data_IF_259168835443
#
_entry.id   IF_259168835443
#
_cell.length_a   1.000
_cell.length_b   1.000
_cell.length_c   1.000
_cell.angle_alpha   90.00
_cell.angle_beta   90.00
_cell.angle_gamma   90.00
#
_symmetry.space_group_name_H-M   'P 1'
#
loop_
_entity.id
_entity.type
_entity.pdbx_description
1 polymer ?
#
# COMPACT_ATOMS: atom_id res chain seq x y z
N UNK A 1 6.25 -54.15 -41.17
CA UNK A 1 6.21 -53.99 -39.55
C UNK A 1 7.75 -53.64 -39.31
N UNK A 2 7.82 -52.31 -38.81
CA UNK A 2 9.22 -52.24 -38.53
C UNK A 2 9.81 -51.29 -39.56
N UNK A 3 9.03 -49.54 -38.71
CA UNK A 3 9.82 -48.57 -38.03
C UNK A 3 11.03 -47.42 -38.31
N UNK A 4 10.85 -46.25 -38.67
CA UNK A 4 11.48 -45.65 -39.09
C UNK A 4 11.74 -44.92 -37.85
N UNK A 5 13.48 -44.72 -37.42
CA UNK A 5 13.94 -43.70 -35.46
C UNK A 5 13.72 -42.20 -36.61
N UNK A 6 12.86 -41.56 -35.49
CA UNK A 6 13.30 -40.58 -35.64
C UNK A 6 13.82 -40.17 -34.36
N UNK A 7 14.99 -39.79 -34.45
CA UNK A 7 16.12 -38.93 -32.97
C UNK A 7 15.35 -37.46 -33.07
N UNK A 8 14.77 -37.28 -31.68
CA UNK A 8 14.23 -35.92 -31.21
C UNK A 8 15.78 -35.23 -30.60
N UNK A 9 16.21 -34.64 -31.14
CA UNK A 9 17.39 -32.90 -30.18
C UNK A 9 16.25 -32.48 -29.47
N UNK A 10 16.53 -32.39 -28.44
CA UNK A 10 15.80 -30.99 -27.46
C UNK A 10 16.24 -29.57 -28.27
N UNK A 11 15.39 -29.14 -28.26
CA UNK A 11 15.31 -27.60 -29.34
C UNK A 11 16.08 -26.84 -27.68
N UNK A 12 17.21 -26.35 -27.45
CA UNK A 12 17.82 -25.11 -26.69
C UNK A 12 17.06 -23.99 -27.18
N UNK A 13 16.03 -23.41 -27.10
CA UNK A 13 15.60 -22.12 -27.29
C UNK A 13 16.53 -21.32 -26.48
N UNK A 14 17.16 -20.24 -27.12
CA UNK A 14 17.77 -18.67 -26.35
C UNK A 14 17.24 -18.04 -25.54
N UNK A 15 18.05 -18.51 -23.75
CA UNK A 15 17.37 -17.59 -23.04
C UNK A 15 17.33 -16.06 -23.73
N UNK A 16 16.45 -15.67 -23.45
CA UNK A 16 16.37 -14.08 -24.43
C UNK A 16 17.66 -13.40 -23.23
N UNK A 17 18.84 -12.61 -23.86
CA UNK A 17 19.69 -12.41 -23.29
C UNK A 17 18.67 -10.77 -21.52
N UNK A 18 18.86 -11.77 -20.45
CA UNK A 18 18.95 -10.20 -19.73
C UNK A 18 20.23 -9.42 -20.33
N UNK A 19 19.87 -8.15 -21.03
CA UNK A 19 20.51 -6.91 -21.23
C UNK A 19 21.18 -6.31 -19.69
N UNK A 20 22.28 -6.69 -19.62
CA UNK A 20 22.85 -6.26 -18.53
C UNK A 20 23.74 -4.89 -19.15
N UNK A 21 23.00 -3.98 -18.62
CA UNK A 21 23.47 -2.47 -19.68
C UNK A 21 22.58 -1.21 -19.26
N UNK A 22 21.81 -0.87 -18.09
CA UNK A 22 21.91 0.63 -16.98
C UNK A 22 23.54 0.92 -16.33
N UNK A 23 24.29 1.27 -16.51
CA UNK A 23 24.93 1.69 -15.68
C UNK A 23 24.42 2.23 -14.22
N UNK A 24 24.39 1.49 -12.94
CA UNK A 24 23.51 2.19 -12.22
C UNK A 24 23.84 3.87 -11.61
N UNK A 25 22.89 4.52 -11.60
CA UNK A 25 23.07 5.97 -11.77
C UNK A 25 23.06 6.16 -10.12
N UNK A 26 24.58 7.00 -9.78
CA UNK A 26 24.58 7.01 -8.60
C UNK A 26 24.06 8.25 -7.62
N UNK A 27 22.87 8.78 -8.77
CA UNK A 27 22.19 9.86 -8.49
C UNK A 27 20.79 9.41 -7.33
N UNK A 28 20.22 8.27 -8.12
CA UNK A 28 19.39 7.58 -8.15
C UNK A 28 19.55 6.63 -6.54
N UNK A 29 20.46 6.59 -5.92
CA UNK A 29 20.79 6.66 -4.40
C UNK A 29 20.31 7.16 -3.12
N UNK A 30 19.83 6.97 -2.33
CA UNK A 30 18.92 7.50 -1.08
C UNK A 30 20.05 8.46 -0.51
N UNK A 31 19.79 9.40 -0.68
CA UNK A 31 20.80 10.76 0.15
C UNK A 31 20.49 10.56 1.82
N UNK A 32 21.62 10.78 2.43
CA UNK A 32 21.03 10.56 4.13
C UNK A 32 20.88 12.09 4.47
N UNK A 33 19.65 12.45 4.91
CA UNK A 33 19.02 13.36 5.48
C UNK A 33 19.27 13.79 6.87
N UNK A 34 19.29 15.20 7.34
CA UNK A 34 19.28 15.50 8.68
C UNK A 34 18.34 15.28 9.50
N UNK A 35 17.57 15.05 10.22
CA UNK A 35 15.55 15.48 10.81
C UNK A 35 15.64 16.43 10.50
N UNK A 36 16.27 17.89 10.78
CA UNK A 36 16.04 19.12 10.25
C UNK A 36 15.16 19.31 8.14
N UNK A 37 15.84 18.60 7.59
CA UNK A 37 15.61 18.39 6.33
C UNK A 37 14.67 17.70 5.75
N UNK A 38 14.79 16.10 6.50
CA UNK A 38 13.95 14.93 6.59
C UNK A 38 12.09 15.91 6.69
N UNK A 39 11.88 16.62 8.10
CA UNK A 39 10.57 17.41 8.56
C UNK A 39 10.43 18.58 7.49
N UNK A 40 11.44 19.57 6.75
CA UNK A 40 11.08 20.15 5.69
C UNK A 40 10.48 19.79 4.49
N UNK A 41 11.10 18.59 4.07
CA UNK A 41 9.95 18.01 2.90
C UNK A 41 9.12 17.03 3.26
N UNK A 42 9.05 16.65 4.77
CA UNK A 42 7.14 16.10 5.53
C UNK A 42 6.67 17.37 5.22
N UNK A 43 7.09 18.56 5.58
CA UNK A 43 5.59 19.79 5.47
C UNK A 43 5.58 20.32 4.03
N UNK A 44 6.92 19.95 3.18
CA UNK A 44 6.67 20.84 1.90
C UNK A 44 5.18 19.88 1.36
N UNK A 45 5.44 17.87 1.21
CA UNK A 45 4.78 17.40 0.75
C UNK A 45 3.42 17.41 1.57
N UNK A 46 3.26 17.94 2.60
CA UNK A 46 1.89 18.23 3.70
C UNK A 46 1.27 19.37 3.19
N UNK A 47 2.29 20.65 2.33
CA UNK A 47 1.40 22.07 2.14
C UNK A 47 1.01 21.40 0.69
N UNK A 48 1.48 20.64 -0.05
CA UNK A 48 1.30 20.79 -1.32
C UNK A 48 0.28 18.85 -1.75
N UNK A 49 0.03 17.76 -0.94
CA UNK A 49 -1.10 17.05 -1.35
C UNK A 49 -2.71 17.10 -1.87
N UNK A 50 -2.82 18.56 -1.49
CA UNK A 50 -3.93 18.42 -2.46
C UNK A 50 -3.63 18.68 -3.36
N UNK A 51 -2.79 19.50 -3.74
CA UNK A 51 -2.75 19.77 -5.25
C UNK A 51 -1.97 18.38 -6.29
N UNK A 52 -0.99 17.59 -5.71
CA UNK A 52 -0.95 16.50 -6.07
C UNK A 52 -2.21 15.50 -6.44
N UNK A 53 -3.16 15.73 -5.03
CA UNK A 53 -4.14 14.51 -5.63
C UNK A 53 -4.81 15.18 -6.66
N UNK A 54 -5.36 16.23 -6.89
CA UNK A 54 -6.02 17.11 -7.94
C UNK A 54 -4.97 16.60 -9.60
N UNK A 55 -3.69 16.48 -9.24
CA UNK A 55 -2.65 16.31 -10.69
C UNK A 55 -2.73 14.71 -11.15
N UNK A 56 -2.70 13.70 -9.82
CA UNK A 56 -3.14 12.66 -9.81
C UNK A 56 -4.35 11.83 -10.56
N UNK A 57 -5.61 13.41 -10.26
CA UNK A 57 -7.08 12.81 -11.13
C UNK A 57 -7.80 12.11 -9.73
N UNK A 58 -7.25 12.02 -8.47
CA UNK A 58 -8.20 11.71 -7.43
C UNK A 58 -9.89 11.95 -7.17
N UNK A 59 -10.55 11.61 -6.89
CA UNK A 59 -11.96 11.89 -6.84
C UNK A 59 -11.91 13.12 -5.90
N UNK A 60 -12.73 13.93 -5.97
CA UNK A 60 -13.32 15.29 -4.46
C UNK A 60 -12.84 14.90 -3.56
N UNK A 61 -13.42 13.74 -2.83
CA UNK A 61 -13.72 12.44 -1.31
C UNK A 61 -12.71 12.14 -1.44
N UNK A 62 -11.73 11.69 -2.10
CA UNK A 62 -10.11 11.28 -1.63
C UNK A 62 -9.15 12.12 -1.40
N UNK A 63 -8.36 11.66 -0.02
CA UNK A 63 -7.41 12.90 0.04
C UNK A 63 -6.13 11.83 0.40
N UNK A 64 -5.02 12.59 0.02
CA UNK A 64 -3.66 11.79 0.64
C UNK A 64 -3.23 12.51 2.10
N UNK A 65 -2.39 11.60 2.54
CA UNK A 65 -1.78 11.81 3.94
C UNK A 65 -0.51 11.19 3.80
N UNK A 66 0.17 12.33 4.15
CA UNK A 66 2.11 11.99 3.83
C UNK A 66 2.13 11.44 4.95
N UNK A 67 3.04 9.92 4.39
CA UNK A 67 3.63 9.16 5.40
C UNK A 67 5.22 9.49 5.50
N UNK A 68 5.70 9.49 4.54
CA UNK A 68 7.10 9.50 4.60
C UNK A 68 7.65 10.29 3.46
N UNK A 69 9.27 10.84 3.10
CA UNK A 69 9.78 11.38 2.37
C UNK A 69 11.21 10.97 2.08
N UNK A 70 11.84 10.01 0.86
CA UNK A 70 12.75 9.89 0.75
C UNK A 70 13.28 10.83 -0.83
N UNK A 71 14.30 11.49 -0.26
CA UNK A 71 15.34 11.97 -1.24
C UNK A 71 16.81 11.05 -2.07
N UNK A 72 16.55 11.00 -2.99
CA UNK A 72 18.28 10.40 -3.98
C UNK A 72 19.04 11.37 -4.30
N UNK A 73 20.32 11.10 -4.12
CA UNK A 73 21.27 11.81 -4.63
C UNK A 73 21.27 13.38 -5.74
N UNK A 74 20.24 12.82 -6.55
CA UNK A 74 19.81 13.80 -7.59
C UNK A 74 18.70 14.95 -7.38
N UNK A 75 18.59 14.54 -6.22
CA UNK A 75 16.99 15.53 -5.82
C UNK A 75 15.81 15.29 -5.78
N UNK A 76 15.60 14.06 -6.34
CA UNK A 76 14.29 13.22 -6.47
C UNK A 76 13.94 13.13 -5.34
N UNK A 77 12.48 13.29 -5.20
CA UNK A 77 12.05 12.97 -3.70
C UNK A 77 10.74 11.77 -4.25
N UNK A 78 10.63 10.97 -3.51
CA UNK A 78 9.76 9.98 -3.32
C UNK A 78 8.67 10.15 -1.78
N UNK A 79 7.50 10.30 -2.21
CA UNK A 79 6.86 10.99 -1.05
C UNK A 79 5.80 9.48 -0.74
N UNK A 80 5.63 8.86 0.25
CA UNK A 80 4.92 7.74 0.23
C UNK A 80 3.52 8.07 0.74
N UNK A 81 2.25 7.99 0.86
CA UNK A 81 1.06 8.56 0.53
C UNK A 81 -0.02 7.34 1.62
N UNK A 82 -0.60 7.26 2.32
CA UNK A 82 -1.57 6.48 2.33
C UNK A 82 -3.00 7.32 1.74
N UNK A 83 -4.46 6.80 1.12
CA UNK A 83 -5.15 7.47 0.95
C UNK A 83 -6.47 7.57 2.05
N UNK A 84 -7.53 8.57 2.08
CA UNK A 84 -8.44 8.42 2.97
C UNK A 84 -10.08 8.50 1.40
N UNK A 85 -11.21 8.04 1.61
CA UNK A 85 -12.18 7.99 0.62
C UNK A 85 -13.04 8.67 2.10
N UNK A 86 -13.92 9.59 1.91
CA UNK A 86 -14.83 10.41 2.32
C UNK A 86 -14.43 10.13 3.94
N UNK A 87 -13.53 10.77 4.11
CA UNK A 87 -12.44 10.75 5.55
C UNK A 87 -12.15 9.36 6.16
N UNK A 88 -12.69 8.17 5.41
CA UNK A 88 -12.05 6.86 5.93
C UNK A 88 -10.65 6.64 5.12
N UNK A 89 -9.90 5.96 6.28
CA UNK A 89 -8.50 5.04 5.46
C UNK A 89 -8.76 4.31 4.67
N UNK A 90 -7.74 4.15 3.09
CA UNK A 90 -7.82 3.36 2.62
C UNK A 90 -6.99 2.35 2.34
N UNK A 91 -7.16 0.94 2.91
CA UNK A 91 -6.13 0.15 3.25
C UNK A 91 -6.01 -0.69 1.77
N UNK A 92 -5.06 -0.61 1.53
CA UNK A 92 -4.35 -1.25 0.50
C UNK A 92 -4.31 -0.65 -0.80
N UNK A 93 -4.71 1.26 -0.67
CA UNK A 93 -4.83 2.11 -1.82
C UNK A 93 -2.96 2.84 -1.58
N UNK A 94 -2.36 3.18 -0.70
CA UNK A 94 -1.70 3.47 -0.88
C UNK A 94 -0.83 3.81 -2.32
N UNK A 95 0.46 4.74 -2.11
CA UNK A 95 0.77 5.62 -3.12
C UNK A 95 2.57 5.80 -2.99
N UNK A 96 3.07 5.54 -4.12
CA UNK A 96 4.44 6.57 -3.92
C UNK A 96 4.32 7.74 -4.81
N UNK A 97 4.40 8.59 -4.99
CA UNK A 97 4.86 9.54 -6.06
C UNK A 97 6.45 10.08 -5.96
N UNK A 98 6.70 9.75 -7.21
CA UNK A 98 8.30 10.23 -7.75
C UNK A 98 8.17 11.39 -8.06
N UNK A 99 8.95 12.74 -7.57
CA UNK A 99 9.19 13.79 -8.32
C UNK A 99 10.46 14.53 -8.75
N UNK A 100 10.50 14.94 -9.71
CA UNK A 100 11.57 15.43 -10.19
C UNK A 100 12.46 16.99 -8.55
N UNK A 101 13.38 17.15 -8.89
CA UNK A 101 14.29 18.49 -8.03
C UNK A 101 13.29 19.31 -7.76
N UNK A 102 12.71 19.53 -9.43
CA UNK A 102 11.78 20.79 -9.08
C UNK A 102 10.52 20.79 -8.81
N UNK A 103 10.05 19.34 -8.19
CA UNK A 103 8.58 19.27 -7.94
C UNK A 103 7.30 18.37 -8.80
N UNK A 104 7.93 18.31 -10.10
CA UNK A 104 7.37 18.11 -11.13
C UNK A 104 6.49 16.15 -11.02
N UNK A 105 6.11 15.66 -11.13
CA UNK A 105 5.45 14.39 -10.99
C UNK A 105 6.46 13.48 -12.09
N UNK A 106 7.34 12.75 -11.63
CA UNK A 106 7.70 11.90 -12.82
C UNK A 106 7.37 10.84 -12.52
N UNK A 107 6.75 9.96 -11.93
CA UNK A 107 5.96 8.89 -11.59
C UNK A 107 5.15 8.23 -10.69
N UNK A 108 4.48 7.55 -10.61
CA UNK A 108 3.51 6.67 -9.27
C UNK A 108 3.15 5.52 -9.71
N UNK A 109 3.76 5.22 -7.84
CA UNK A 109 3.35 3.37 -7.79
C UNK A 109 2.62 3.21 -6.97
N UNK A 110 1.48 2.55 -7.53
CA UNK A 110 -0.09 2.67 -6.67
C UNK A 110 0.28 0.99 -6.22
N UNK A 111 -0.33 0.56 -4.48
CA UNK A 111 -0.44 -0.38 -4.32
C UNK A 111 -1.43 -1.02 -4.90
N UNK A 112 -2.85 -0.69 -5.61
CA UNK A 112 -3.86 -1.24 -6.31
C UNK A 112 -3.84 -0.65 -7.41
N UNK A 113 -5.02 -1.18 -8.40
CA UNK A 113 -5.33 -1.04 -9.85
C UNK A 113 -6.49 -0.47 -9.20
N UNK A 114 -7.34 -0.81 -8.86
CA UNK A 114 -8.33 0.06 -8.46
C UNK A 114 -8.70 1.51 -8.49
N UNK A 115 -9.30 2.18 -9.76
CA UNK A 115 -9.65 3.21 -10.53
C UNK A 115 -10.43 4.29 -9.35
N UNK A 116 -10.36 5.45 -9.62
CA UNK A 116 -10.99 6.31 -8.86
C UNK A 116 -12.29 6.24 -8.91
N UNK A 117 -12.82 5.56 -10.24
CA UNK A 117 -14.17 5.86 -9.93
C UNK A 117 -14.86 4.26 -9.60
N UNK A 118 -14.30 3.18 -9.40
CA UNK A 118 -14.64 2.25 -8.22
C UNK A 118 -14.13 2.59 -7.20
N UNK A 119 -13.67 3.13 -6.35
CA UNK A 119 -13.22 4.24 -4.95
C UNK A 119 -14.78 4.80 -4.95
N UNK A 120 -15.21 6.11 -5.86
CA UNK A 120 -16.20 6.58 -5.70
C UNK A 120 -17.52 5.70 -5.69
N UNK A 121 -17.45 5.21 -5.79
CA UNK A 121 -19.10 3.86 -5.75
C UNK A 121 -18.99 2.91 -4.56
N UNK A 122 -18.31 2.75 -3.61
CA UNK A 122 -17.87 2.50 -2.28
C UNK A 122 -18.89 3.44 -1.54
N UNK A 123 -20.09 2.79 -1.28
CA UNK A 123 -20.80 3.13 0.15
C UNK A 123 -20.58 3.14 1.33
N UNK A 124 -20.53 4.26 2.02
CA UNK A 124 -19.44 4.52 3.44
C UNK A 124 -20.48 4.60 4.41
N UNK A 125 -22.02 3.98 3.81
CA UNK A 125 -23.06 3.65 5.37
C UNK A 125 -22.62 1.90 5.67
N UNK A 126 -22.59 1.59 7.09
CA UNK A 126 -22.11 0.39 7.00
C UNK A 126 -23.44 -0.20 7.70
N UNK A 127 -24.13 -1.49 6.65
CA UNK A 127 -24.79 -2.25 7.41
C UNK A 127 -24.90 -3.22 8.24
N UNK A 128 -23.08 -3.35 8.43
CA UNK A 128 -22.47 -3.92 9.80
C UNK A 128 -22.68 -2.92 11.08
N UNK A 129 -23.24 -3.61 11.95
CA UNK A 129 -22.69 -3.08 13.70
C UNK A 129 -21.22 -3.02 14.23
N UNK A 130 -20.95 -2.14 14.47
CA UNK A 130 -19.61 -2.43 14.84
C UNK A 130 -19.01 -3.67 16.03
N UNK A 131 -19.87 -4.07 16.51
CA UNK A 131 -20.05 -5.07 17.22
C UNK A 131 -20.00 -6.95 16.91
N UNK A 132 -20.82 -6.36 16.03
CA UNK A 132 -20.42 -8.24 15.19
C UNK A 132 -19.48 -8.25 13.91
N UNK A 133 -18.86 -7.05 13.72
CA UNK A 133 -17.60 -7.08 13.17
C UNK A 133 -16.67 -7.25 14.46
N UNK A 134 -16.39 -6.55 15.68
CA UNK A 134 -15.83 -7.17 16.81
C UNK A 134 -16.21 -8.48 17.13
N UNK A 135 -17.17 -9.21 17.22
CA UNK A 135 -17.35 -10.41 17.11
C UNK A 135 -16.73 -11.29 16.42
N UNK A 136 -16.91 -11.41 15.19
CA UNK A 136 -16.15 -12.23 14.04
C UNK A 136 -14.70 -11.59 14.00
N UNK A 137 -13.96 -10.56 14.29
CA UNK A 137 -12.43 -10.68 14.25
C UNK A 137 -11.38 -11.39 15.53
N UNK A 138 -12.46 -10.91 16.83
CA UNK A 138 -12.14 -12.27 17.89
C UNK A 138 -12.28 -13.42 17.17
N UNK A 139 -13.61 -13.95 16.95
CA UNK A 139 -13.58 -15.66 16.03
C UNK A 139 -12.44 -15.70 15.27
N UNK A 140 -12.00 -14.58 14.36
CA UNK A 140 -10.88 -14.79 13.36
C UNK A 140 -9.23 -14.99 14.32
N UNK A 141 -9.13 -14.34 15.22
CA UNK A 141 -7.75 -13.85 16.13
C UNK A 141 -8.18 -15.66 17.13
N UNK A 142 -8.99 -16.49 17.57
CA UNK A 142 -9.25 -17.57 17.80
C UNK A 142 -8.61 -18.27 17.20
N UNK A 143 -8.73 -18.29 16.02
CA UNK A 143 -8.49 -19.18 14.78
C UNK A 143 -6.97 -19.55 15.09
N UNK A 144 -6.53 -18.04 14.80
CA UNK A 144 -4.81 -17.95 14.91
C UNK A 144 -4.37 -18.50 16.16
N UNK A 145 -5.08 -18.66 17.46
CA UNK A 145 -4.66 -19.25 18.67
C UNK A 145 -4.49 -17.78 19.30
N UNK A 146 -5.40 -16.86 19.17
CA UNK A 146 -5.05 -15.63 20.27
C UNK A 146 -6.27 -16.30 21.86
N UNK A 147 -5.81 -15.43 22.88
CA UNK A 147 -7.31 -15.70 23.66
C UNK A 147 -7.28 -14.47 24.19
N UNK A 148 -7.45 -13.74 23.26
CA UNK A 148 -8.13 -12.03 23.73
C UNK A 148 -9.66 -12.68 23.76
N UNK A 149 -10.53 -11.78 25.08
CA UNK A 149 -11.71 -11.57 24.70
C UNK A 149 -12.50 -10.04 24.33
N UNK A 150 -11.40 -9.13 24.03
CA UNK A 150 -11.99 -8.06 23.46
C UNK A 150 -10.90 -7.85 22.38
N UNK A 151 -11.44 -6.91 21.60
CA UNK A 151 -10.63 -6.14 20.61
C UNK A 151 -9.83 -4.70 21.58
N UNK A 152 -8.23 -4.28 21.10
CA UNK A 152 -7.54 -3.76 21.51
C UNK A 152 -8.34 -2.29 21.79
N UNK A 153 -8.93 -2.06 20.60
CA UNK A 153 -9.20 -0.91 20.32
C UNK A 153 -11.21 -1.24 19.58
N UNK A 154 -11.81 -0.09 19.60
CA UNK A 154 -13.31 -0.28 18.85
C UNK A 154 -13.04 -0.69 17.27
N UNK A 155 -13.89 -1.55 16.39
CA UNK A 155 -13.82 -1.36 15.09
C UNK A 155 -13.56 0.00 14.62
N UNK A 156 -12.67 0.25 13.93
CA UNK A 156 -12.61 1.54 12.96
C UNK A 156 -13.28 1.00 11.47
N UNK A 157 -13.78 1.74 11.43
CA UNK A 157 -14.72 1.83 9.62
C UNK A 157 -13.53 2.20 8.34
N UNK A 158 -13.56 1.84 7.14
CA UNK A 158 -12.21 1.57 6.47
C UNK A 158 -12.51 1.28 4.91
N UNK A 159 -12.25 1.68 3.80
CA UNK A 159 -12.17 1.28 2.71
C UNK A 159 -11.18 0.14 2.70
N UNK A 160 -11.39 -1.12 2.33
CA UNK A 160 -10.51 -2.21 1.71
C UNK A 160 -10.39 -2.78 0.25
N UNK A 161 -9.04 -2.35 0.12
CA UNK A 161 -8.50 -2.70 -1.30
C UNK A 161 -7.76 -4.03 -1.55
N UNK A 162 -7.91 -5.02 -0.69
CA UNK A 162 -6.57 -5.71 -1.03
C UNK A 162 -7.68 -7.35 -1.55
N UNK A 163 -8.88 -7.35 -1.95
CA UNK A 163 -9.89 -8.46 -2.58
C UNK A 163 -9.74 -7.71 -4.12
N UNK A 164 -9.06 -6.58 -4.71
CA UNK A 164 -9.38 -5.98 -5.97
C UNK A 164 -10.59 -5.63 -5.90
N UNK A 165 -11.84 -5.29 -5.60
CA UNK A 165 -12.59 -4.60 -5.72
C UNK A 165 -12.94 -4.03 -4.29
N UNK A 166 -12.59 -2.63 -4.43
CA UNK A 166 -13.21 -1.72 -2.92
C UNK A 166 -14.19 -2.28 -2.48
N UNK A 167 -14.74 -1.47 -1.13
CA UNK A 167 -15.40 -1.99 -0.32
C UNK A 167 -15.20 -1.20 0.83
N UNK A 168 -16.24 -0.91 1.75
CA UNK A 168 -16.12 -1.22 3.17
C UNK A 168 -15.83 -1.77 3.89
N UNK A 169 -15.31 -1.85 5.30
CA UNK A 169 -14.99 -3.07 6.06
C UNK A 169 -14.84 -2.40 7.37
N UNK A 170 -14.98 -2.92 8.42
CA UNK A 170 -14.24 -2.66 9.54
C UNK A 170 -12.70 -3.22 9.73
N UNK A 171 -12.28 -2.66 10.09
CA UNK A 171 -10.72 -2.89 10.79
C UNK A 171 -10.51 -3.26 12.15
N UNK A 172 -10.30 -4.58 13.05
CA UNK A 172 -10.30 -4.78 14.13
C UNK A 172 -9.25 -4.94 14.01
N UNK A 173 -8.45 -4.54 15.67
CA UNK A 173 -7.22 -4.82 16.05
C UNK A 173 -7.20 -5.81 17.34
N UNK A 174 -6.72 -7.08 16.99
CA UNK A 174 -6.62 -8.01 18.65
C UNK A 174 -5.44 -8.19 19.07
N UNK A 175 -5.08 -7.32 20.04
CA UNK A 175 -3.89 -7.33 20.49
C UNK A 175 -3.34 -8.86 21.20
N UNK A 176 -2.36 -9.25 21.75
CA UNK A 176 -2.03 -10.25 22.80
C UNK A 176 -1.01 -10.47 23.02
N UNK A 177 -0.19 -11.59 23.27
CA UNK A 177 0.95 -12.45 23.41
C UNK A 177 1.83 -13.48 22.95
N UNK A 178 2.64 -13.47 22.43
CA UNK A 178 2.93 -14.94 21.76
C UNK A 178 3.46 -15.95 23.30
N UNK A 179 3.58 -17.41 22.54
CA UNK A 179 3.66 -18.13 23.78
C UNK A 179 5.28 -17.66 24.83
N UNK A 180 6.11 -17.28 24.28
CA UNK A 180 7.53 -16.26 24.59
C UNK A 180 7.25 -15.11 25.51
N UNK A 181 5.98 -14.47 25.34
CA UNK A 181 5.50 -13.28 26.17
C UNK A 181 6.08 -11.63 25.16
N UNK A 182 6.16 -12.33 23.61
CA UNK A 182 5.98 -11.31 22.63
C UNK A 182 4.98 -10.55 22.57
N UNK A 183 4.90 -8.76 22.69
CA UNK A 183 3.65 -8.81 22.21
C UNK A 183 3.35 -8.58 20.54
N UNK A 184 1.88 -9.02 20.50
CA UNK A 184 1.93 -9.15 19.44
C UNK A 184 0.19 -8.78 18.70
N UNK A 185 0.03 -7.82 17.43
CA UNK A 185 -1.40 -7.20 17.26
C UNK A 185 -1.67 -8.28 16.15
N UNK A 186 -3.18 -8.62 15.61
CA UNK A 186 -3.73 -8.94 14.48
C UNK A 186 -4.60 -7.93 14.21
N UNK A 187 -4.56 -7.80 12.93
CA UNK A 187 -5.50 -6.39 12.29
C UNK A 187 -6.11 -7.58 11.23
N UNK A 188 -7.60 -7.48 11.63
CA UNK A 188 -8.67 -8.70 10.90
C UNK A 188 -9.45 -7.34 10.01
N UNK A 189 -9.87 -7.35 9.02
CA UNK A 189 -10.34 -6.52 7.77
C UNK A 189 -11.62 -7.30 7.47
#
# INVERSE_FOLDING_TARGET
>A
SGAATATSAPSSAPLGGITAGTKADPGALPAKLSPAQRAELLSEANATKAATAKELGLGSTEKLVVRDVVQDRDGTTHTRYERTLGGLPVLGGDLVVKASPAGATEGVSKASKATSAQLKAVGLTADVAPAAAEKQALGAAKAEGSKAKKASEAPRKVVWLGSGSPQLAYETVVGGLQHDGTPNELHVV
#
